data_IF_762153856342
#
_entry.id   IF_762153856342
#
_cell.length_a   1.000
_cell.length_b   1.000
_cell.length_c   1.000
_cell.angle_alpha   90.00
_cell.angle_beta   90.00
_cell.angle_gamma   90.00
#
_symmetry.space_group_name_H-M   'P 1'
#
loop_
_entity.id
_entity.type
_entity.pdbx_description
1 polymer ?
#
# COMPACT_ATOMS: atom_id res chain seq x y z
N UNK A 1 -1.40 8.87 -9.66
CA UNK A 1 -1.38 7.53 -9.58
C UNK A 1 -2.14 7.94 -8.18
N UNK A 2 -3.14 7.01 -8.08
CA UNK A 2 -3.79 6.71 -6.60
C UNK A 2 -5.14 7.45 -6.22
N UNK A 3 -5.74 8.11 -7.05
CA UNK A 3 -6.88 8.92 -6.93
C UNK A 3 -7.65 8.17 -7.70
N UNK A 4 -8.96 8.10 -7.01
CA UNK A 4 -10.34 7.02 -7.21
C UNK A 4 -10.84 7.79 -8.81
N UNK A 5 -10.97 7.11 -9.91
CA UNK A 5 -11.29 7.40 -11.14
C UNK A 5 -10.76 8.24 -11.54
N UNK A 6 -9.13 8.04 -11.41
CA UNK A 6 -8.84 9.72 -12.40
C UNK A 6 -8.48 9.05 -13.85
N UNK A 7 -7.73 7.97 -13.68
CA UNK A 7 -7.88 7.33 -15.45
C UNK A 7 -8.39 7.34 -16.14
N UNK A 8 -9.99 7.24 -15.76
CA UNK A 8 -11.32 7.01 -16.62
C UNK A 8 -12.35 8.05 -16.06
N UNK A 9 -12.26 9.03 -15.52
CA UNK A 9 -12.76 9.84 -14.77
C UNK A 9 -13.21 10.84 -15.45
N UNK A 10 -14.45 11.67 -15.20
CA UNK A 10 -15.02 13.12 -15.87
C UNK A 10 -13.94 14.15 -15.90
N UNK A 11 -12.83 13.88 -14.11
CA UNK A 11 -12.14 15.14 -14.35
C UNK A 11 -10.77 14.70 -15.42
N UNK A 12 -10.46 13.30 -15.91
CA UNK A 12 -9.44 13.44 -16.69
C UNK A 12 -9.48 13.31 -18.36
N UNK A 13 -11.17 13.03 -18.52
CA UNK A 13 -11.48 13.21 -19.99
C UNK A 13 -12.05 14.57 -19.89
N UNK A 14 -12.14 15.63 -18.92
CA UNK A 14 -12.15 17.06 -19.20
C UNK A 14 -11.34 17.94 -19.47
N UNK A 15 -10.22 17.39 -18.54
CA UNK A 15 -8.91 18.09 -18.89
C UNK A 15 -8.11 17.63 -20.23
N UNK A 16 -8.23 16.13 -20.28
CA UNK A 16 -7.45 15.64 -21.79
C UNK A 16 -8.33 16.33 -23.03
N UNK A 17 -9.13 16.28 -22.99
CA UNK A 17 -10.27 16.53 -24.42
C UNK A 17 -9.83 15.74 -25.45
N UNK A 18 -9.61 14.28 -25.37
CA UNK A 18 -9.24 13.21 -26.13
C UNK A 18 -9.76 13.25 -27.43
N UNK A 19 -9.78 12.87 -28.88
CA UNK A 19 -10.71 12.77 -29.81
C UNK A 19 -11.50 11.83 -29.68
N UNK A 20 -11.31 10.56 -28.59
CA UNK A 20 -12.11 9.26 -28.68
C UNK A 20 -12.69 9.36 -27.72
N UNK A 21 -13.90 8.41 -27.66
CA UNK A 21 -15.07 8.60 -26.62
C UNK A 21 -14.39 7.63 -24.89
N UNK A 22 -15.08 8.08 -24.38
CA UNK A 22 -14.33 7.07 -23.01
C UNK A 22 -14.88 5.64 -22.83
N UNK A 23 -15.71 5.35 -24.12
CA UNK A 23 -15.65 3.52 -24.10
C UNK A 23 -14.68 3.25 -24.82
N UNK A 24 -14.19 3.84 -25.88
CA UNK A 24 -13.23 3.26 -26.80
C UNK A 24 -12.13 3.73 -25.94
N UNK A 25 -11.49 4.88 -25.20
CA UNK A 25 -10.48 4.75 -24.44
C UNK A 25 -10.59 4.16 -22.99
N UNK A 26 -11.61 3.09 -22.73
CA UNK A 26 -11.10 2.21 -21.64
C UNK A 26 -10.92 0.75 -22.31
N UNK A 27 -11.62 0.65 -23.56
CA UNK A 27 -11.50 -0.46 -24.07
C UNK A 27 -10.02 -0.53 -24.43
N UNK A 28 -9.01 -0.03 -24.81
CA UNK A 28 -7.95 0.26 -25.29
C UNK A 28 -6.66 0.36 -24.36
N UNK A 29 -7.18 1.28 -23.32
CA UNK A 29 -6.55 1.65 -21.94
C UNK A 29 -6.49 -0.16 -21.77
N UNK A 30 -7.39 -0.72 -20.82
CA UNK A 30 -7.67 -2.49 -20.99
C UNK A 30 -6.90 -3.01 -21.75
N UNK A 31 -6.51 -3.16 -23.35
CA UNK A 31 -5.76 -3.84 -24.45
C UNK A 31 -4.41 -3.57 -23.64
N UNK A 32 -4.00 -2.91 -23.27
CA UNK A 32 -3.01 -2.10 -23.25
C UNK A 32 -2.19 -3.02 -21.59
N UNK A 33 -3.43 -2.42 -20.39
CA UNK A 33 -2.85 -3.40 -19.48
C UNK A 33 -3.02 -4.66 -19.32
N UNK A 34 -3.39 -5.40 -20.53
CA UNK A 34 -3.52 -7.01 -20.49
C UNK A 34 -1.87 -7.05 -21.42
N UNK A 35 -1.39 -6.77 -22.13
CA UNK A 35 -0.38 -6.31 -22.13
C UNK A 35 1.03 -5.91 -21.73
N UNK A 36 0.83 -5.25 -20.74
CA UNK A 36 1.99 -4.81 -20.02
C UNK A 36 2.10 -5.11 -18.13
N UNK A 37 0.19 -5.14 -17.63
CA UNK A 37 0.24 -5.68 -16.39
C UNK A 37 1.26 -6.90 -16.51
N UNK A 38 1.63 -8.05 -16.87
CA UNK A 38 2.21 -9.18 -16.88
C UNK A 38 3.93 -9.04 -16.78
N UNK A 39 4.38 -7.99 -16.71
CA UNK A 39 5.09 -7.68 -16.96
C UNK A 39 6.57 -6.82 -15.72
N UNK A 40 5.19 -6.56 -14.84
CA UNK A 40 5.17 -5.92 -13.17
C UNK A 40 5.97 -6.69 -12.58
N UNK A 41 7.64 -5.78 -12.28
CA UNK A 41 8.19 -6.16 -11.82
C UNK A 41 8.08 -5.34 -9.91
N UNK A 42 8.55 -6.36 -9.13
CA UNK A 42 9.08 -5.89 -7.72
C UNK A 42 9.63 -4.92 -7.61
N UNK A 43 9.43 -3.99 -6.92
CA UNK A 43 10.19 -2.83 -6.56
C UNK A 43 11.27 -2.99 -5.74
N UNK A 44 12.79 -2.42 -6.08
CA UNK A 44 14.12 -2.67 -5.25
C UNK A 44 13.74 -2.72 -4.34
N UNK A 45 13.75 -3.91 -3.50
CA UNK A 45 14.49 -3.78 -1.98
C UNK A 45 12.75 -4.85 -1.18
N UNK A 46 11.80 -4.50 -2.19
CA UNK A 46 10.54 -4.94 -1.71
C UNK A 46 10.47 -6.70 -0.91
N UNK A 47 11.31 -7.37 -2.12
CA UNK A 47 11.63 -9.43 -1.55
C UNK A 47 12.28 -8.56 -0.20
N UNK A 48 13.35 -8.35 -0.31
CA UNK A 48 14.72 -8.38 1.17
C UNK A 48 13.31 -8.03 1.79
N UNK A 49 13.18 -7.04 1.84
CA UNK A 49 11.86 -6.32 3.35
C UNK A 49 10.92 -7.57 3.33
N UNK A 50 9.85 -8.10 2.78
CA UNK A 50 9.06 -9.19 2.77
C UNK A 50 9.27 -10.20 3.33
N UNK A 51 10.45 -10.73 2.90
CA UNK A 51 11.49 -11.87 3.13
C UNK A 51 11.73 -11.66 4.98
N UNK A 52 12.09 -10.80 5.27
CA UNK A 52 12.54 -10.66 6.68
C UNK A 52 11.54 -10.20 7.66
N UNK A 53 10.84 -9.77 7.09
CA UNK A 53 9.56 -9.04 7.79
C UNK A 53 8.96 -10.67 8.16
N UNK A 54 8.12 -11.64 7.09
CA UNK A 54 7.76 -12.74 6.91
C UNK A 54 8.72 -14.12 8.07
N UNK A 55 10.35 -13.67 8.47
CA UNK A 55 11.13 -14.76 8.75
C UNK A 55 11.44 -15.63 7.92
N UNK A 56 10.81 -15.25 6.46
CA UNK A 56 11.09 -16.75 5.47
C UNK A 56 12.67 -15.90 5.27
N UNK A 57 13.68 -16.84 5.13
CA UNK A 57 14.64 -16.73 4.21
C UNK A 57 14.64 -16.62 2.82
N UNK A 58 15.10 -15.30 1.59
CA UNK A 58 15.58 -15.64 0.91
C UNK A 58 16.84 -16.07 0.67
N UNK A 59 17.00 -17.29 0.08
CA UNK A 59 18.61 -17.61 -0.13
C UNK A 59 19.90 -15.96 -0.16
N UNK A 60 21.29 -16.23 0.34
CA UNK A 60 22.22 -15.10 0.26
C UNK A 60 21.96 -13.64 1.05
N UNK A 61 21.39 -14.39 2.43
CA UNK A 61 22.14 -13.48 3.71
C UNK A 61 21.21 -12.34 4.39
N UNK A 62 19.69 -12.28 4.20
CA UNK A 62 18.81 -11.78 5.32
C UNK A 62 19.37 -11.91 6.62
N UNK A 63 19.67 -11.23 7.42
CA UNK A 63 19.58 -11.36 8.78
C UNK A 63 18.26 -11.75 9.53
N UNK A 64 18.33 -12.45 10.82
CA UNK A 64 17.62 -12.97 11.49
C UNK A 64 16.69 -11.55 11.95
N UNK A 65 15.93 -11.77 12.17
CA UNK A 65 14.69 -11.19 13.30
C UNK A 65 15.16 -11.84 14.02
N UNK A 66 16.61 -10.35 15.18
CA UNK A 66 16.74 -10.90 16.72
C UNK A 66 16.25 -10.10 17.37
N UNK A 67 15.70 -9.93 18.63
CA UNK A 67 15.69 -9.09 19.80
C UNK A 67 16.87 -8.81 20.31
N UNK A 68 16.69 -8.06 21.19
CA UNK A 68 18.40 -7.46 21.32
C UNK A 68 19.25 -8.40 22.46
N UNK A 69 18.53 -9.38 22.32
CA UNK A 69 19.49 -10.61 23.06
C UNK A 69 19.45 -11.66 22.37
N UNK A 70 19.64 -11.42 20.82
CA UNK A 70 20.09 -12.59 20.02
C UNK A 70 18.88 -13.52 19.68
N UNK A 71 18.04 -13.68 20.27
CA UNK A 71 16.90 -14.85 20.53
C UNK A 71 15.71 -14.62 18.67
N UNK A 72 15.43 -15.04 18.27
CA UNK A 72 14.46 -15.21 16.90
C UNK A 72 13.28 -14.60 17.24
N UNK A 73 13.02 -13.48 17.32
CA UNK A 73 11.82 -12.61 17.04
C UNK A 73 10.48 -13.05 16.41
N UNK A 74 9.06 -13.33 16.73
CA UNK A 74 8.22 -13.48 16.10
C UNK A 74 8.37 -12.84 14.66
N UNK A 75 7.43 -13.59 13.74
CA UNK A 75 7.27 -13.21 12.45
C UNK A 75 6.43 -12.09 12.42
N UNK A 76 6.72 -10.67 11.31
CA UNK A 76 5.76 -10.30 11.56
C UNK A 76 3.95 -10.44 10.72
N UNK A 77 3.21 -10.36 10.98
CA UNK A 77 1.98 -10.34 10.16
C UNK A 77 1.81 -9.51 9.10
N UNK A 78 1.51 -10.07 8.30
CA UNK A 78 1.24 -9.37 7.19
C UNK A 78 0.36 -9.07 6.12
N UNK A 79 -0.10 -8.62 5.12
CA UNK A 79 -1.44 -8.26 4.90
C UNK A 79 -0.75 -7.60 3.21
N UNK A 80 -1.94 -8.01 2.55
CA UNK A 80 -2.04 -6.93 0.82
C UNK A 80 -3.16 -6.10 0.63
N UNK A 81 -3.56 -4.99 0.74
CA UNK A 81 -4.15 -3.69 0.73
C UNK A 81 -4.17 -3.03 -0.98
N UNK A 82 -5.14 -3.44 -1.80
CA UNK A 82 -5.02 -3.30 -2.43
C UNK A 82 -6.09 -2.58 -3.78
N UNK A 83 -6.18 -1.39 -4.04
CA UNK A 83 -7.34 -0.91 -4.71
C UNK A 83 -7.26 -2.11 -6.21
N UNK A 84 -6.49 -2.71 -6.66
CA UNK A 84 -6.69 -3.50 -8.02
C UNK A 84 -8.01 -4.19 -7.48
N UNK A 85 -8.44 -4.62 -9.37
CA UNK A 85 -9.69 -5.94 -9.21
C UNK A 85 -8.88 -7.41 -8.88
N UNK A 86 -9.26 -8.35 -8.82
CA UNK A 86 -8.96 -9.35 -9.28
C UNK A 86 -7.90 -9.70 -10.16
N UNK A 87 -8.89 -9.60 -11.42
CA UNK A 87 -8.42 -9.15 -12.46
C UNK A 87 -7.48 -8.67 -12.67
N UNK A 88 -7.08 -7.68 -12.28
CA UNK A 88 -5.85 -6.46 -12.79
C UNK A 88 -4.82 -7.38 -11.82
N UNK A 89 -5.03 -7.61 -10.77
CA UNK A 89 -4.02 -8.50 -9.76
C UNK A 89 -3.49 -9.28 -9.89
N UNK A 90 -4.06 -10.39 -10.82
CA UNK A 90 -3.39 -11.28 -11.70
C UNK A 90 -2.76 -10.95 -12.87
N UNK A 91 -3.29 -10.44 -13.31
CA UNK A 91 -2.39 -9.67 -14.39
C UNK A 91 -0.57 -9.16 -13.85
N UNK A 92 -0.95 -8.25 -13.29
CA UNK A 92 0.03 -7.76 -12.26
C UNK A 92 1.07 -8.98 -11.29
N UNK A 93 0.34 -9.64 -10.73
CA UNK A 93 1.10 -11.05 -10.20
C UNK A 93 1.67 -11.99 -11.13
N UNK A 94 1.61 -11.57 -12.59
CA UNK A 94 1.66 -12.86 -13.44
C UNK A 94 3.31 -13.12 -13.49
N UNK A 95 3.81 -11.98 -13.63
CA UNK A 95 5.65 -12.66 -13.39
C UNK A 95 5.95 -13.45 -12.37
N UNK A 96 6.89 -14.09 -12.41
CA UNK A 96 7.32 -14.90 -11.64
C UNK A 96 7.95 -15.22 -10.18
N UNK A 97 8.61 -13.62 -10.23
CA UNK A 97 9.40 -13.11 -9.51
C UNK A 97 8.23 -11.96 -8.46
N UNK A 98 7.40 -11.41 -9.14
CA UNK A 98 6.13 -10.80 -8.15
C UNK A 98 5.22 -11.64 -7.91
N UNK A 99 5.49 -13.00 -8.55
CA UNK A 99 4.33 -14.12 -7.89
C UNK A 99 4.73 -14.96 -6.47
N UNK A 100 6.06 -14.77 -6.47
CA UNK A 100 6.95 -15.18 -5.56
C UNK A 100 7.06 -13.92 -4.42
N UNK A 101 7.09 -13.14 -4.80
CA UNK A 101 6.74 -11.91 -3.46
C UNK A 101 5.49 -12.38 -2.83
N UNK A 102 4.60 -11.81 -3.62
CA UNK A 102 2.96 -11.95 -3.46
C UNK A 102 2.96 -12.95 -2.68
N UNK A 103 3.69 -14.36 -2.64
CA UNK A 103 3.19 -15.76 -1.96
C UNK A 103 3.62 -15.90 -1.25
N UNK A 104 4.75 -14.54 -0.51
CA UNK A 104 4.83 -14.95 0.96
C UNK A 104 3.01 -14.40 1.87
N UNK A 105 2.68 -13.59 1.20
CA UNK A 105 1.64 -12.95 1.80
C UNK A 105 0.18 -13.77 1.78
N UNK A 106 -0.34 -14.66 3.08
CA UNK A 106 -1.65 -15.38 2.83
C UNK A 106 -2.85 -15.23 2.28
N UNK A 107 -2.95 -16.10 1.16
CA UNK A 107 -4.25 -15.43 0.37
C UNK A 107 -5.67 -15.00 1.05
N UNK A 108 -5.86 -15.25 2.32
CA UNK A 108 -7.23 -15.13 3.01
C UNK A 108 -6.85 -13.65 3.61
N UNK A 109 -5.55 -13.13 3.43
CA UNK A 109 -4.96 -11.82 4.10
C UNK A 109 -4.82 -10.86 2.80
N UNK A 110 -4.53 -10.84 1.21
CA UNK A 110 -4.73 -10.28 0.89
C UNK A 110 -6.26 -9.78 -0.14
N UNK A 111 -6.20 -8.37 0.22
CA UNK A 111 -7.61 -7.78 0.33
C UNK A 111 -7.49 -6.68 -0.77
N UNK A 112 -8.26 -7.10 -1.96
CA UNK A 112 -8.54 -6.61 -3.39
C UNK A 112 -9.85 -5.84 -2.99
N UNK A 113 -9.76 -4.85 -4.02
CA UNK A 113 -11.27 -3.97 -4.39
C UNK A 113 -12.54 -4.10 -4.38
N UNK A 114 -12.40 -5.82 -5.14
CA UNK A 114 -13.81 -6.19 -5.59
C UNK A 114 -14.13 -7.79 -4.76
N UNK A 115 -13.17 -7.94 -3.55
CA UNK A 115 -13.34 -8.96 -2.22
C UNK A 115 -14.89 -8.39 -1.92
N UNK A 116 -15.88 -10.22 -1.58
CA UNK A 116 -16.91 -9.43 -0.70
C UNK A 116 -17.00 -8.72 0.54
N UNK A 117 -15.46 -8.96 1.12
CA UNK A 117 -15.23 -7.87 2.34
C UNK A 117 -15.01 -6.95 2.05
N UNK A 118 -14.99 -6.19 0.72
CA UNK A 118 -15.01 -5.01 0.08
C UNK A 118 -16.25 -4.12 -0.02
N UNK A 119 -17.04 -5.40 -0.12
CA UNK A 119 -18.70 -4.70 -0.52
C UNK A 119 -18.66 -3.10 0.36
N UNK A 120 -19.55 -2.06 -0.09
CA UNK A 120 -19.67 -1.22 0.95
C UNK A 120 -18.49 0.03 1.65
N UNK A 121 -17.18 -1.01 1.38
CA UNK A 121 -16.16 0.01 1.11
C UNK A 121 -15.84 0.97 0.81
N UNK A 122 -15.25 2.02 1.21
CA UNK A 122 -14.67 3.29 0.41
C UNK A 122 -13.64 2.79 0.43
N UNK A 123 -13.36 3.77 -1.21
CA UNK A 123 -12.02 3.65 -1.88
C UNK A 123 -11.07 5.07 -0.95
N UNK A 124 -9.82 5.11 -1.06
CA UNK A 124 -9.06 5.54 -0.81
C UNK A 124 -9.18 7.04 -0.91
N UNK A 125 -9.40 8.29 -0.04
CA UNK A 125 -8.32 8.05 1.44
C UNK A 125 -9.30 7.60 2.44
N UNK A 126 -10.27 6.82 2.20
CA UNK A 126 -10.59 6.39 3.66
C UNK A 126 -10.03 5.09 3.65
N UNK A 127 -10.37 5.15 4.82
CA UNK A 127 -9.19 4.04 5.90
C UNK A 127 -9.31 2.73 5.23
N UNK A 128 -10.81 2.08 5.10
CA UNK A 128 -11.70 1.27 5.12
C UNK A 128 -11.30 0.08 4.75
N UNK A 129 -9.70 -0.16 3.55
CA UNK A 129 -9.05 -1.27 2.77
C UNK A 129 -7.95 -1.34 4.21
N UNK A 130 -7.65 -0.58 4.49
CA UNK A 130 -6.49 -1.04 5.58
C UNK A 130 -7.14 -1.45 6.81
N UNK A 131 -8.38 -1.04 7.52
CA UNK A 131 -9.15 -1.39 8.41
C UNK A 131 -9.65 -3.47 8.40
N UNK A 132 -9.69 -3.48 6.95
CA UNK A 132 -10.20 -4.70 6.32
C UNK A 132 -9.05 -5.74 6.23
N UNK A 133 -7.58 -5.28 5.64
CA UNK A 133 -6.58 -6.41 6.00
C UNK A 133 -6.10 -6.49 7.11
N UNK A 134 -6.29 -5.19 8.44
CA UNK A 134 -5.93 -5.51 10.00
C UNK A 134 -6.80 -6.59 10.26
N UNK A 135 -8.53 -6.71 9.94
CA UNK A 135 -9.35 -7.67 9.94
C UNK A 135 -9.31 -8.93 9.68
N UNK A 136 -8.24 -9.08 8.40
CA UNK A 136 -8.14 -9.98 7.80
C UNK A 136 -6.86 -10.96 8.85
N UNK A 137 -5.95 -10.17 8.75
CA UNK A 137 -4.79 -10.61 9.90
C UNK A 137 -5.16 -11.14 11.32
N UNK A 138 -6.10 -10.34 11.77
CA UNK A 138 -6.48 -10.62 13.23
C UNK A 138 -8.00 -12.04 13.37
N UNK A 139 -8.59 -12.14 11.99
CA UNK A 139 -9.33 -13.07 11.85
C UNK A 139 -8.93 -14.73 11.66
N UNK A 140 -7.20 -14.60 11.50
CA UNK A 140 -6.32 -15.78 11.73
C UNK A 140 -5.75 -15.47 12.94
N UNK A 141 -5.49 -14.52 13.74
CA UNK A 141 -4.94 -14.40 15.08
C UNK A 141 -5.69 -15.14 16.33
N UNK A 142 -4.92 -15.85 17.37
CA UNK A 142 -5.74 -15.81 19.09
C UNK A 142 -6.40 -14.17 18.95
N UNK A 143 -7.63 -14.28 20.21
CA UNK A 143 -7.88 -13.61 20.88
C UNK A 143 -7.07 -12.97 21.68
N UNK A 144 -6.32 -13.19 22.54
CA UNK A 144 -5.26 -13.12 23.27
C UNK A 144 -3.87 -11.76 22.30
N UNK A 145 -3.88 -12.29 21.15
CA UNK A 145 -2.74 -11.72 20.15
C UNK A 145 -3.39 -10.41 18.58
N UNK A 146 -4.73 -10.06 19.81
CA UNK A 146 -5.18 -9.18 18.37
C UNK A 146 -4.45 -7.99 18.17
N UNK A 147 -3.96 -7.69 16.91
CA UNK A 147 -2.97 -6.10 16.92
C UNK A 147 -4.41 -5.16 16.57
N UNK A 148 -3.76 -4.39 17.17
CA UNK A 148 -4.44 -2.67 17.14
C UNK A 148 -4.17 -2.10 16.06
N UNK A 149 -4.67 -1.16 15.53
CA UNK A 149 -4.38 -0.41 14.52
C UNK A 149 -2.78 0.92 14.89
N UNK A 150 -2.95 1.06 16.03
CA UNK A 150 -1.28 1.50 16.10
C UNK A 150 -0.38 0.73 16.44
N UNK A 151 -0.05 -0.36 16.25
CA UNK A 151 0.38 -1.65 15.89
C UNK A 151 1.26 -1.87 14.66
N UNK A 152 -0.09 -1.34 13.49
CA UNK A 152 0.64 -1.48 12.22
C UNK A 152 1.20 -0.52 11.34
N UNK A 153 2.12 -1.05 10.33
CA UNK A 153 2.88 0.14 9.47
C UNK A 153 2.39 -0.31 8.21
N UNK A 154 1.95 1.07 7.54
CA UNK A 154 1.42 0.96 6.15
C UNK A 154 2.95 1.31 5.44
N UNK A 155 2.96 0.63 3.88
CA UNK A 155 3.74 0.67 3.01
C UNK A 155 2.83 1.36 1.79
N UNK A 156 2.96 2.49 1.65
CA UNK A 156 2.63 4.06 0.43
C UNK A 156 2.80 3.72 -0.38
N UNK A 157 2.61 4.29 -1.68
CA UNK A 157 3.47 5.44 -2.71
C UNK A 157 2.50 6.71 -2.91
N UNK A 158 1.40 6.22 -2.93
CA UNK A 158 0.46 7.69 -3.07
C UNK A 158 -0.15 8.05 -1.79
N UNK A 159 -0.49 9.70 -2.43
CA UNK A 159 -0.63 10.95 -1.10
C UNK A 159 -2.35 10.23 -0.94
N UNK A 160 -3.26 9.48 -1.50
CA UNK A 160 -4.47 8.99 -0.87
C UNK A 160 -3.99 8.40 0.00
N UNK A 161 -3.66 6.84 -0.12
CA UNK A 161 -3.01 5.91 0.34
C UNK A 161 -2.57 6.22 1.88
N UNK A 162 -1.56 7.58 2.18
CA UNK A 162 -1.22 7.99 2.91
C UNK A 162 -1.93 8.39 4.17
N UNK A 163 -2.77 9.36 3.41
CA UNK A 163 -4.20 10.08 4.37
C UNK A 163 -4.87 8.41 4.61
N UNK A 164 -5.23 7.36 3.87
CA UNK A 164 -5.96 6.37 4.54
C UNK A 164 -5.74 6.00 5.39
N UNK A 165 -3.90 5.77 5.34
CA UNK A 165 -3.24 4.75 6.22
C UNK A 165 -3.71 5.74 7.99
N UNK A 166 -2.99 7.05 7.96
CA UNK A 166 -2.84 8.55 8.45
C UNK A 166 -4.94 7.70 9.37
N UNK A 167 -5.84 7.99 8.87
CA UNK A 167 -7.21 7.74 9.36
C UNK A 167 -7.77 6.75 9.83
N UNK A 168 -6.81 5.34 9.29
CA UNK A 168 -7.08 4.36 10.11
C UNK A 168 -6.10 3.98 11.55
N UNK A 169 -5.15 5.20 11.76
CA UNK A 169 -4.81 5.31 12.97
C UNK A 169 -3.36 4.63 13.17
N UNK A 170 -2.77 3.90 11.48
CA UNK A 170 -1.23 3.40 11.46
C UNK A 170 -0.80 3.91 11.52
N UNK A 171 1.21 3.70 11.24
CA UNK A 171 1.93 4.06 10.86
C UNK A 171 2.30 4.18 9.83
N UNK A 172 2.77 4.88 8.77
CA UNK A 172 2.95 5.03 7.08
C UNK A 172 4.33 5.60 6.69
N UNK A 173 4.86 4.28 5.88
CA UNK A 173 6.13 4.66 5.58
C UNK A 173 5.50 5.05 3.36
N UNK A 174 5.57 6.67 3.34
CA UNK A 174 5.75 7.00 2.34
C UNK A 174 6.81 6.56 1.19
N UNK A 175 6.34 5.89 0.08
CA UNK A 175 7.57 5.42 -0.52
C UNK A 175 7.07 6.17 -1.89
N UNK A 176 7.61 7.13 -2.49
CA UNK A 176 6.91 7.78 -3.80
C UNK A 176 7.63 8.11 -4.82
N UNK A 177 6.93 7.65 -6.35
CA UNK A 177 7.37 7.68 -7.37
C UNK A 177 8.21 9.33 -7.27
N UNK A 178 9.32 9.39 -8.01
CA UNK A 178 10.17 10.46 -7.71
C UNK A 178 9.12 11.86 -8.58
N UNK A 179 8.66 11.79 -9.58
CA UNK A 179 7.70 13.00 -10.02
C UNK A 179 7.07 13.46 -8.77
N UNK A 180 6.19 12.68 -8.27
CA UNK A 180 5.64 13.13 -7.43
C UNK A 180 5.84 13.90 -6.14
N UNK A 181 7.01 13.09 -5.73
CA UNK A 181 7.44 13.94 -4.79
C UNK A 181 8.09 15.27 -5.26
N UNK A 182 8.52 15.86 -6.39
CA UNK A 182 8.45 16.66 -6.34
C UNK A 182 7.75 17.12 -6.91
N UNK A 183 6.36 16.70 -7.33
CA UNK A 183 5.33 17.73 -7.30
C UNK A 183 4.66 18.17 -6.00
N UNK A 184 5.16 17.40 -4.65
CA UNK A 184 4.74 18.00 -3.31
C UNK A 184 6.05 19.15 -2.77
N UNK A 185 7.10 19.10 -3.68
CA UNK A 185 8.35 19.69 -3.03
C UNK A 185 7.95 20.87 -2.15
N UNK A 186 8.00 21.00 -0.98
CA UNK A 186 8.15 21.84 0.14
C UNK A 186 6.40 21.41 1.02
N UNK A 187 6.05 20.46 0.45
CA UNK A 187 4.47 20.09 1.51
C UNK A 187 4.54 18.63 1.73
N UNK A 188 5.78 18.03 1.71
CA UNK A 188 6.14 16.80 2.19
C UNK A 188 5.27 16.53 3.46
N UNK A 189 5.52 17.62 4.03
CA UNK A 189 4.90 17.56 5.99
C UNK A 189 3.39 17.46 5.44
N UNK A 190 2.53 18.29 4.71
CA UNK A 190 0.90 18.06 4.69
C UNK A 190 0.92 16.24 4.05
N UNK A 191 1.64 15.99 3.39
CA UNK A 191 1.42 14.29 2.91
C UNK A 191 1.49 13.52 4.16
N UNK A 192 2.66 13.55 5.00
CA UNK A 192 2.84 12.86 5.87
C UNK A 192 1.78 12.78 6.87
N UNK A 193 1.42 14.44 6.75
CA UNK A 193 0.20 14.37 7.96
C UNK A 193 -1.18 14.11 7.53
N UNK A 194 -1.17 13.24 6.03
CA UNK A 194 -2.71 12.68 5.57
C UNK A 194 -3.56 14.78 5.20
N UNK A 195 -3.04 15.51 5.21
CA UNK A 195 -3.94 16.97 5.27
C UNK A 195 -3.86 17.85 3.94
N UNK A 196 -3.32 16.76 2.81
CA UNK A 196 -3.07 17.88 1.28
C UNK A 196 -4.20 18.64 1.12
N UNK A 197 -5.72 17.90 1.42
CA UNK A 197 -6.91 18.45 0.97
C UNK A 197 -7.61 17.72 -0.05
N UNK A 198 -6.38 16.69 -0.73
CA UNK A 198 -7.44 16.86 -2.43
C UNK A 198 -8.37 15.77 -2.56
N UNK A 199 -8.48 15.50 -1.52
CA UNK A 199 -10.01 14.68 -1.50
C UNK A 199 -10.65 14.86 -0.26
N UNK A 200 -11.95 15.69 -0.63
CA UNK A 200 -12.48 16.21 0.79
C UNK A 200 -13.18 14.95 1.25
N UNK A 201 -13.04 14.59 2.10
CA UNK A 201 -13.82 13.41 2.73
C UNK A 201 -13.47 13.32 4.34
N UNK A 202 -14.07 12.45 5.13
CA UNK A 202 -14.01 12.09 6.87
C UNK A 202 -14.09 13.61 8.08
N UNK A 203 -13.17 13.52 8.64
CA UNK A 203 -13.03 14.33 9.86
C UNK A 203 -11.67 14.78 10.02
N UNK A 204 -11.51 16.14 10.32
CA UNK A 204 -9.95 17.12 10.55
C UNK A 204 -9.25 15.98 11.74
N UNK A 205 -10.34 15.72 12.73
CA UNK A 205 -9.79 14.62 13.67
C UNK A 205 -9.12 12.93 13.45
N UNK A 206 -9.08 12.98 12.48
CA UNK A 206 -8.54 11.83 12.19
C UNK A 206 -6.91 11.80 11.13
N UNK A 207 -6.62 12.70 11.31
CA UNK A 207 -5.88 13.25 10.27
C UNK A 207 -4.77 13.71 11.21
N UNK A 208 -3.18 13.47 10.77
CA UNK A 208 -1.89 13.74 11.71
C UNK A 208 -1.75 14.87 11.82
N UNK A 209 -0.54 15.21 12.80
CA UNK A 209 -0.10 16.25 12.74
C UNK A 209 1.15 16.47 12.02
N UNK A 210 1.72 17.46 11.50
CA UNK A 210 2.58 17.67 10.72
C UNK A 210 3.93 17.43 11.78
N UNK A 211 4.68 16.71 11.53
CA UNK A 211 5.86 16.49 12.18
C UNK A 211 5.87 15.11 13.33
N UNK A 212 4.53 15.05 13.43
CA UNK A 212 4.20 14.39 14.50
C UNK A 212 5.37 12.84 14.33
N UNK A 213 6.15 12.60 13.34
CA UNK A 213 6.18 11.40 13.24
C UNK A 213 5.96 9.89 12.97
N UNK A 214 4.89 10.05 12.77
CA UNK A 214 4.14 9.00 12.66
C UNK A 214 3.53 8.17 11.47
N UNK A 215 4.04 9.15 10.30
CA UNK A 215 4.50 8.97 9.37
C UNK A 215 5.78 9.23 8.71
N UNK A 216 6.46 8.67 7.86
CA UNK A 216 7.83 8.69 7.35
C UNK A 216 8.21 8.60 5.64
N UNK A 217 8.98 9.52 5.11
CA UNK A 217 9.34 9.38 3.86
C UNK A 217 10.43 8.86 3.59
N UNK A 218 10.67 7.55 2.49
CA UNK A 218 11.96 6.90 2.07
C UNK A 218 12.11 6.74 0.45
N UNK A 219 13.39 7.26 -0.09
CA UNK A 219 13.05 6.92 -1.16
C UNK A 219 13.09 5.66 -1.56
N UNK A 220 13.70 4.75 -1.10
CA UNK A 220 13.45 3.29 -1.66
C UNK A 220 13.59 2.20 -0.15
N UNK A 221 13.18 1.16 -0.70
CA UNK A 221 12.63 0.07 0.38
C UNK A 221 13.77 -0.70 0.57
N UNK A 222 15.08 -0.45 0.11
CA UNK A 222 16.33 -1.24 -0.01
C UNK A 222 17.08 -0.83 1.27
N UNK A 223 16.64 0.16 1.77
CA UNK A 223 17.18 0.87 2.78
C UNK A 223 16.10 1.48 4.35
N UNK A 224 15.32 0.36 4.23
CA UNK A 224 14.29 0.05 5.62
C UNK A 224 14.63 -0.25 6.76
N UNK A 225 14.85 1.10 8.23
CA UNK A 225 15.25 0.78 9.10
C UNK A 225 14.26 0.25 10.07
N UNK A 226 14.66 -1.24 9.65
CA UNK A 226 13.65 -1.98 10.71
C UNK A 226 13.65 -1.52 12.26
N UNK A 227 15.30 -1.20 12.61
CA UNK A 227 14.94 -0.94 14.36
C UNK A 227 14.22 0.14 14.78
N UNK A 228 14.19 1.31 13.51
CA UNK A 228 13.06 2.67 13.74
C UNK A 228 11.52 2.06 14.40
N UNK A 229 11.43 0.63 13.98
CA UNK A 229 9.41 0.72 14.13
C UNK A 229 9.75 -0.51 15.19
N UNK A 230 11.18 -1.18 15.35
CA UNK A 230 11.19 -2.11 16.62
C UNK A 230 11.14 -3.82 16.17
N UNK A 231 11.26 -3.23 14.90
CA UNK A 231 11.52 -4.87 14.24
C UNK A 231 12.27 -6.02 13.82
#
# INVERSE_FOLDING_TARGET
MGVPGSSNGHVFHDWAQLPISREQYAREQSAEQKGLFPLCEPLPGAVALLGSLTGRRVDDGVALNLDSDGDAKAAVEVALASSSSRGNYALKAARAETKALLGMIPPERRVLADDEKMKGARGKPAPDIFLKALEAINATLKDDNKISPMECLVFEDSVPGVEAGRRAGMRVVWVPHPDLKAHFAGREGEVLAGRTGIVPIGKEEELGEIGDGWAEEIDSLEYFDFAKYGI
#
